data_IF_550927989977
#
_entry.id   IF_550927989977
#
_cell.length_a   1.000
_cell.length_b   1.000
_cell.length_c   1.000
_cell.angle_alpha   90.00
_cell.angle_beta   90.00
_cell.angle_gamma   90.00
#
_symmetry.space_group_name_H-M   'P 1'
#
loop_
_entity.id
_entity.type
_entity.pdbx_description
1 polymer ?
#
# COMPACT_ATOMS: atom_id res chain seq x y z
N UNK A 1 13.39 -8.50 45.25
CA UNK A 1 13.80 -7.35 46.10
C UNK A 1 13.84 -6.15 44.71
N UNK A 2 12.70 -5.70 45.10
CA UNK A 2 12.29 -4.49 43.90
C UNK A 2 12.42 -3.47 44.70
N UNK A 3 13.85 -2.93 44.35
CA UNK A 3 13.57 -1.45 45.00
C UNK A 3 12.83 -0.57 44.29
N UNK A 4 12.18 0.23 44.53
CA UNK A 4 11.12 1.03 43.39
C UNK A 4 12.77 2.42 43.03
N UNK A 5 12.50 1.65 41.85
CA UNK A 5 13.62 2.91 41.00
C UNK A 5 13.01 4.60 41.54
N UNK A 6 12.09 4.83 41.89
CA UNK A 6 11.88 6.23 42.85
C UNK A 6 12.39 6.68 44.21
N UNK A 7 12.49 5.39 44.59
CA UNK A 7 13.27 5.56 46.04
C UNK A 7 15.00 5.10 45.63
N UNK A 8 15.63 4.70 45.02
CA UNK A 8 17.22 5.05 44.65
C UNK A 8 16.94 6.37 43.62
N UNK A 9 16.16 6.66 43.07
CA UNK A 9 16.57 8.27 42.39
C UNK A 9 15.86 9.86 43.63
N UNK A 10 15.16 9.74 44.62
CA UNK A 10 15.04 10.42 45.60
C UNK A 10 16.18 10.46 47.03
N UNK A 11 16.78 8.94 47.13
CA UNK A 11 17.90 8.94 47.91
C UNK A 11 19.48 9.73 47.16
N UNK A 12 19.71 9.21 45.66
CA UNK A 12 20.31 10.17 44.84
C UNK A 12 20.49 11.03 44.76
N UNK A 13 19.45 11.88 44.96
CA UNK A 13 18.73 13.00 44.90
C UNK A 13 19.18 14.04 45.96
N UNK A 14 18.90 13.19 47.24
CA UNK A 14 19.33 14.04 48.09
C UNK A 14 21.10 13.80 49.06
N UNK A 15 21.49 12.80 48.29
CA UNK A 15 23.16 12.33 48.63
C UNK A 15 23.71 13.61 47.74
N UNK A 16 23.14 13.89 46.19
CA UNK A 16 23.81 15.19 45.57
C UNK A 16 23.56 16.42 46.71
N UNK A 17 22.49 16.69 47.08
CA UNK A 17 21.79 18.20 47.61
C UNK A 17 22.73 18.10 48.85
N UNK A 18 23.16 16.95 49.22
CA UNK A 18 24.23 17.06 50.81
C UNK A 18 25.44 17.02 50.24
N UNK A 19 25.83 16.75 49.55
CA UNK A 19 27.42 16.96 48.38
C UNK A 19 27.51 18.33 48.37
N UNK A 20 26.48 19.30 47.57
CA UNK A 20 26.86 20.43 47.24
C UNK A 20 26.39 21.42 48.45
N UNK A 21 26.07 21.00 49.43
CA UNK A 21 25.72 21.85 50.44
C UNK A 21 24.80 22.53 50.19
N UNK A 22 23.64 22.10 49.71
CA UNK A 22 22.24 22.61 49.18
C UNK A 22 21.00 22.38 50.35
N UNK A 23 20.53 23.07 49.89
CA UNK A 23 18.62 22.94 50.96
C UNK A 23 18.28 22.08 50.30
N UNK A 24 18.05 20.55 51.31
CA UNK A 24 17.75 19.44 50.47
C UNK A 24 16.14 19.54 50.36
N UNK A 25 15.18 20.33 51.04
CA UNK A 25 13.75 20.94 50.84
C UNK A 25 13.21 21.54 49.99
N UNK A 26 14.34 22.33 49.35
CA UNK A 26 13.76 23.06 48.16
C UNK A 26 14.72 22.45 46.44
N UNK A 27 15.89 21.50 47.00
CA UNK A 27 15.62 20.59 46.01
C UNK A 27 15.23 19.32 46.03
N UNK A 28 14.31 18.88 46.72
CA UNK A 28 13.53 17.83 46.78
C UNK A 28 11.95 18.60 45.90
N UNK A 29 11.58 19.53 46.39
CA UNK A 29 10.24 20.03 46.31
C UNK A 29 10.55 20.94 44.72
N UNK A 30 11.84 21.25 44.14
CA UNK A 30 11.72 21.75 43.11
C UNK A 30 11.55 20.42 41.85
N UNK A 31 12.62 19.35 42.30
CA UNK A 31 12.49 17.97 41.61
C UNK A 31 10.93 17.23 41.46
N UNK A 32 10.41 17.64 42.74
CA UNK A 32 9.26 16.79 42.58
C UNK A 32 7.79 17.81 41.33
N UNK A 33 8.11 19.30 41.77
CA UNK A 33 7.63 20.05 40.52
C UNK A 33 8.07 19.42 39.09
N UNK A 34 9.29 19.61 39.41
CA UNK A 34 9.26 18.96 37.69
C UNK A 34 8.95 17.63 37.26
N UNK A 35 9.85 16.86 37.92
CA UNK A 35 8.33 15.54 38.03
C UNK A 35 6.84 15.50 37.72
N UNK A 36 5.97 16.42 38.29
CA UNK A 36 5.08 16.77 38.00
C UNK A 36 4.48 17.56 36.65
N UNK A 37 4.93 18.38 36.10
CA UNK A 37 5.46 18.75 34.77
C UNK A 37 5.78 18.14 34.03
N UNK A 38 6.84 17.32 33.65
CA UNK A 38 7.08 15.70 33.37
C UNK A 38 5.55 14.77 32.92
N UNK A 39 5.09 14.28 33.98
CA UNK A 39 4.14 13.95 34.18
C UNK A 39 2.77 14.69 33.50
N UNK A 40 2.67 15.61 34.02
CA UNK A 40 1.88 16.47 32.80
C UNK A 40 2.21 16.22 30.91
N UNK A 41 2.99 16.86 30.74
CA UNK A 41 3.44 16.56 29.43
C UNK A 41 3.91 15.05 28.73
N UNK A 42 3.62 13.67 29.73
CA UNK A 42 3.69 12.78 29.31
C UNK A 42 1.96 12.35 28.84
N UNK A 43 1.19 12.54 30.03
CA UNK A 43 -0.68 12.63 29.54
C UNK A 43 -0.53 13.17 28.44
N UNK A 44 -0.57 14.34 27.91
CA UNK A 44 -0.82 15.62 26.82
C UNK A 44 -0.55 15.03 25.71
N UNK A 45 0.63 14.20 25.83
CA UNK A 45 0.76 13.50 24.65
C UNK A 45 0.58 12.28 24.49
N UNK A 46 0.21 11.33 25.08
CA UNK A 46 -0.22 10.05 25.41
C UNK A 46 -1.63 10.30 24.48
N UNK A 47 -2.19 11.33 25.61
CA UNK A 47 -3.50 11.57 24.74
C UNK A 47 -3.87 12.83 23.80
N UNK A 48 -2.56 13.11 23.21
CA UNK A 48 -2.57 13.32 21.58
C UNK A 48 -2.11 12.23 20.33
N UNK A 49 -1.82 11.45 20.58
CA UNK A 49 -1.97 9.97 20.07
C UNK A 49 -3.28 8.86 20.18
N UNK A 50 -3.99 9.27 21.08
CA UNK A 50 -5.27 8.91 21.21
C UNK A 50 -6.43 9.28 20.19
N UNK A 51 -6.03 11.04 19.64
CA UNK A 51 -6.74 11.17 19.02
C UNK A 51 -6.68 11.50 17.27
N UNK A 52 -5.08 10.17 17.10
CA UNK A 52 -5.07 10.01 15.83
C UNK A 52 -5.25 8.52 15.71
N UNK A 53 -5.92 7.70 16.50
CA UNK A 53 -6.47 6.04 16.03
C UNK A 53 -7.41 6.13 15.30
N UNK A 54 -8.19 7.06 14.72
CA UNK A 54 -9.35 7.31 13.54
C UNK A 54 -8.47 6.68 12.14
N UNK A 55 -7.27 7.65 12.31
CA UNK A 55 -6.31 7.59 10.96
C UNK A 55 -5.66 6.37 11.30
N UNK A 56 -4.73 5.54 11.79
CA UNK A 56 -4.45 4.58 11.89
C UNK A 56 -5.46 3.49 11.88
N UNK A 57 -7.12 3.48 11.37
CA UNK A 57 -7.67 2.05 11.22
C UNK A 57 -7.11 1.18 10.25
N UNK A 58 -6.83 1.66 8.75
CA UNK A 58 -6.07 0.85 7.90
C UNK A 58 -4.87 1.68 7.26
N UNK A 59 -4.22 0.81 6.18
CA UNK A 59 -3.64 1.45 5.65
C UNK A 59 -3.89 2.10 4.73
N UNK A 60 -5.25 2.40 3.69
CA UNK A 60 -5.71 3.32 3.21
C UNK A 60 -5.50 4.79 3.46
N UNK A 61 -6.62 4.66 4.80
CA UNK A 61 -6.40 5.33 5.38
C UNK A 61 -5.88 6.48 6.43
N UNK A 62 -4.70 6.08 6.37
CA UNK A 62 -2.82 6.36 7.15
C UNK A 62 -2.17 7.13 6.23
N UNK A 63 -1.98 6.28 5.13
CA UNK A 63 -1.29 7.05 3.88
C UNK A 63 -2.21 8.04 2.98
N UNK A 64 -3.40 7.94 3.02
CA UNK A 64 -4.16 9.23 2.25
C UNK A 64 -3.88 10.29 3.28
N UNK A 65 -3.89 10.01 4.58
CA UNK A 65 -4.12 11.55 5.63
C UNK A 65 -2.71 11.82 5.31
N UNK A 66 -1.40 11.23 5.15
CA UNK A 66 0.00 11.47 5.36
C UNK A 66 -0.15 12.23 3.69
N UNK A 67 -0.37 11.85 3.21
CA UNK A 67 -0.08 12.66 1.48
C UNK A 67 -0.94 13.73 1.73
N UNK A 68 -2.02 14.08 2.30
CA UNK A 68 -2.92 15.30 2.14
C UNK A 68 -2.37 15.99 3.41
N UNK A 69 -1.93 15.47 4.30
CA UNK A 69 -1.45 16.69 5.33
C UNK A 69 0.10 17.31 5.54
N UNK A 70 1.00 15.99 4.67
CA UNK A 70 1.97 16.34 4.83
C UNK A 70 3.29 17.74 3.84
N UNK A 71 3.76 18.89 4.64
CA UNK A 71 4.33 19.76 4.25
C UNK A 71 5.76 19.76 3.11
N UNK A 72 6.30 18.46 3.35
CA UNK A 72 7.54 18.00 2.87
C UNK A 72 7.35 16.65 1.45
N UNK A 73 8.13 16.46 1.07
CA UNK A 73 8.51 15.33 -0.14
C UNK A 73 7.52 13.97 0.16
N UNK A 74 6.55 13.72 -0.50
CA UNK A 74 5.60 12.69 -0.49
C UNK A 74 6.03 11.85 -0.90
N UNK A 75 7.37 11.31 -1.79
CA UNK A 75 7.66 11.11 -2.43
C UNK A 75 7.61 9.29 -1.71
N UNK A 76 7.98 8.40 -0.30
CA UNK A 76 7.84 7.62 0.39
C UNK A 76 5.93 6.91 0.55
N UNK A 77 5.40 8.47 1.30
CA UNK A 77 3.59 8.12 1.23
C UNK A 77 2.64 7.91 0.20
N UNK A 78 2.96 8.67 -0.96
CA UNK A 78 2.67 8.47 -2.04
C UNK A 78 2.62 6.85 -2.71
N UNK A 79 4.15 6.35 -2.40
CA UNK A 79 4.32 4.82 -2.93
C UNK A 79 3.33 4.00 -1.94
N UNK A 80 3.49 3.91 -0.77
CA UNK A 80 2.99 3.22 0.40
C UNK A 80 1.65 2.97 0.30
N UNK A 81 1.03 4.64 -0.33
CA UNK A 81 -0.54 4.73 -0.46
C UNK A 81 -0.90 4.03 -1.95
N UNK A 82 -0.28 4.34 -3.40
CA UNK A 82 -0.22 3.24 -4.05
C UNK A 82 -0.60 1.85 -3.88
N UNK A 83 0.30 1.54 -3.12
CA UNK A 83 0.48 -0.17 -2.75
C UNK A 83 -0.82 0.05 -1.91
N UNK A 84 -1.14 0.53 -1.13
CA UNK A 84 -2.46 0.16 -0.18
C UNK A 84 -3.76 0.14 -1.11
N UNK A 85 -3.86 1.06 -2.10
CA UNK A 85 -4.85 1.05 -3.01
C UNK A 85 -4.65 -0.31 -3.84
N UNK A 86 -3.38 -0.71 -4.52
CA UNK A 86 -3.45 -2.15 -5.56
C UNK A 86 -4.03 -2.74 -4.41
N UNK A 87 -3.66 -3.52 -2.67
CA UNK A 87 -3.92 -4.37 -2.32
C UNK A 87 -5.24 -4.04 -2.03
N UNK A 88 -5.98 -2.72 -1.80
CA UNK A 88 -7.41 -2.73 -1.45
C UNK A 88 -8.20 -2.87 -3.10
N UNK A 89 -8.20 -2.69 -4.28
CA UNK A 89 -8.33 -3.10 -5.48
C UNK A 89 -8.59 -4.22 -5.37
N UNK A 90 -7.52 -5.20 -5.27
CA UNK A 90 -7.43 -6.57 -5.62
C UNK A 90 -8.06 -7.71 -4.74
N UNK A 91 -8.65 -6.75 -3.01
CA UNK A 91 -8.71 -7.47 -2.53
C UNK A 91 -10.73 -7.24 -2.44
N UNK A 92 -10.98 -6.66 -2.97
CA UNK A 92 -12.06 -5.79 -3.51
C UNK A 92 -12.53 -6.77 -4.89
N UNK A 93 -11.64 -6.68 -5.56
CA UNK A 93 -12.11 -7.70 -6.91
C UNK A 93 -12.33 -9.12 -6.60
N UNK A 94 -11.15 -9.99 -5.51
CA UNK A 94 -11.61 -11.06 -4.89
C UNK A 94 -13.02 -11.10 -4.53
N UNK A 95 -13.39 -9.98 -3.24
CA UNK A 95 -15.01 -10.08 -3.36
C UNK A 95 -15.47 -10.05 -4.52
N UNK A 96 -15.60 -9.85 -5.54
CA UNK A 96 -16.25 -9.96 -6.71
C UNK A 96 -17.04 -8.24 -6.75
N UNK A 97 -16.19 -7.65 -5.83
CA UNK A 97 -17.15 -6.29 -5.84
C UNK A 97 -16.12 -4.74 -7.41
N UNK A 98 -16.60 -5.68 -8.36
CA UNK A 98 -16.07 -5.30 -9.18
C UNK A 98 -15.80 -3.37 -9.59
N UNK A 99 -17.05 -2.90 -9.41
CA UNK A 99 -17.19 -1.55 -9.58
C UNK A 99 -16.68 -0.88 -8.56
N UNK A 100 -16.17 -1.25 -7.33
CA UNK A 100 -15.26 -0.54 -6.19
C UNK A 100 -14.05 -1.00 -6.36
N UNK A 101 -13.14 -2.19 -6.99
CA UNK A 101 -12.43 -2.36 -7.64
C UNK A 101 -11.47 -1.69 -8.36
N UNK A 102 -12.65 -1.35 -9.49
CA UNK A 102 -12.26 -0.67 -10.78
C UNK A 102 -11.98 1.13 -10.16
N UNK A 103 -12.80 1.33 -9.73
CA UNK A 103 -12.76 3.12 -9.20
C UNK A 103 -11.48 3.30 -7.90
N UNK A 104 -11.04 2.15 -7.39
CA UNK A 104 -9.68 2.43 -6.64
C UNK A 104 -8.86 2.50 -7.87
N UNK A 105 -8.84 1.21 -8.86
CA UNK A 105 -7.48 1.26 -9.42
C UNK A 105 -7.16 2.49 -10.91
N UNK A 106 -8.58 2.75 -10.80
CA UNK A 106 -8.77 4.19 -11.72
C UNK A 106 -7.83 5.39 -11.04
N UNK A 107 -8.36 5.76 -9.52
CA UNK A 107 -7.76 6.03 -8.91
C UNK A 107 -6.33 6.39 -8.77
N UNK A 108 -5.94 4.93 -8.46
CA UNK A 108 -4.13 4.57 -8.70
C UNK A 108 -3.66 4.85 -9.84
N UNK A 109 -4.14 5.13 -10.79
CA UNK A 109 -3.89 5.04 -11.98
C UNK A 109 -3.99 6.89 -12.59
N UNK A 110 -4.77 7.67 -12.13
CA UNK A 110 -5.03 8.46 -11.93
C UNK A 110 -3.88 9.42 -11.35
N UNK A 111 -3.66 8.94 -10.40
CA UNK A 111 -2.62 10.29 -9.21
C UNK A 111 -1.12 10.04 -9.68
N UNK A 112 -0.80 9.01 -10.72
CA UNK A 112 0.55 9.31 -11.50
C UNK A 112 1.15 8.76 -10.43
N UNK A 113 1.34 7.70 -9.62
CA UNK A 113 2.51 7.58 -8.93
C UNK A 113 3.54 6.77 -9.49
N UNK A 114 4.76 7.80 -9.76
CA UNK A 114 6.01 7.75 -10.15
C UNK A 114 5.63 6.62 -10.84
N UNK A 115 5.64 6.40 -12.39
CA UNK A 115 5.74 5.09 -13.45
C UNK A 115 6.69 4.09 -13.03
N UNK A 116 7.11 4.12 -11.61
CA UNK A 116 8.43 2.69 -10.92
C UNK A 116 7.78 2.57 -9.75
N UNK A 117 6.39 1.85 -9.72
CA UNK A 117 5.53 1.64 -9.17
C UNK A 117 5.72 0.03 -9.84
N UNK A 118 6.31 -1.05 -8.47
CA UNK A 118 6.73 -2.19 -8.88
C UNK A 118 5.60 -3.25 -9.40
N UNK A 119 4.17 -2.78 -8.47
CA UNK A 119 2.57 -3.29 -8.98
C UNK A 119 1.80 -2.76 -9.83
N UNK A 120 1.96 -1.72 -10.58
CA UNK A 120 1.80 -0.85 -11.29
C UNK A 120 1.15 -1.99 -12.75
N UNK A 121 2.10 -2.61 -13.53
CA UNK A 121 1.74 -3.28 -14.19
C UNK A 121 0.75 -4.52 -13.83
N UNK A 122 0.77 -5.53 -12.96
CA UNK A 122 0.07 -5.95 -12.32
C UNK A 122 -1.96 -4.76 -12.02
N UNK A 123 -1.61 -3.65 -11.24
CA UNK A 123 -2.76 -3.01 -11.50
C UNK A 123 -3.57 -3.13 -12.90
N UNK A 124 -2.91 -2.65 -14.00
CA UNK A 124 -3.09 -2.42 -15.45
C UNK A 124 -3.87 -3.95 -15.47
N UNK A 125 -2.99 -5.30 -15.38
CA UNK A 125 -3.99 -6.43 -15.58
C UNK A 125 -4.96 -6.97 -14.73
N UNK A 126 -5.23 -6.48 -13.59
CA UNK A 126 -6.21 -6.51 -12.82
C UNK A 126 -7.49 -6.27 -13.75
N UNK A 127 -6.74 -4.52 -13.13
CA UNK A 127 -8.28 -3.77 -14.10
C UNK A 127 -8.66 -4.33 -15.62
N UNK A 128 -7.72 -5.35 -16.29
CA UNK A 128 -7.87 -5.41 -17.94
C UNK A 128 -8.81 -6.78 -17.64
N UNK A 129 -8.74 -8.21 -16.23
CA UNK A 129 -9.42 -8.64 -16.17
C UNK A 129 -11.03 -8.54 -15.91
N UNK A 130 -11.18 -7.90 -14.93
CA UNK A 130 -12.52 -6.84 -14.20
C UNK A 130 -13.25 -6.35 -15.93
N UNK A 131 -12.29 -5.49 -16.63
CA UNK A 131 -12.70 -4.54 -17.39
C UNK A 131 -13.56 -5.81 -19.23
N UNK A 132 -12.24 -7.08 -18.94
CA UNK A 132 -12.93 -8.58 -19.89
C UNK A 132 -14.29 -9.13 -19.63
N UNK A 133 -13.98 -9.23 -18.17
CA UNK A 133 -15.19 -9.95 -17.54
C UNK A 133 -16.66 -9.05 -17.89
N UNK A 134 -16.08 -7.77 -17.88
CA UNK A 134 -17.54 -7.08 -18.72
C UNK A 134 -17.93 -6.78 -20.07
N UNK A 135 -16.96 -7.74 -20.71
CA UNK A 135 -16.96 -7.91 -22.10
C UNK A 135 -16.67 -6.34 -22.45
N UNK A 136 -15.89 -5.16 -22.09
CA UNK A 136 -15.29 -4.09 -22.37
C UNK A 136 -13.85 -4.19 -22.83
N UNK A 137 -13.96 -5.43 -23.97
CA UNK A 137 -12.83 -5.84 -24.71
C UNK A 137 -11.74 -5.04 -25.25
N UNK A 138 -11.96 -3.86 -25.66
CA UNK A 138 -11.03 -2.92 -26.34
C UNK A 138 -10.42 -1.60 -24.83
N UNK A 139 -11.32 -1.80 -23.54
CA UNK A 139 -10.11 -0.91 -22.53
C UNK A 139 -9.85 -2.60 -21.81
N UNK A 140 -10.18 -3.34 -22.04
CA UNK A 140 -9.29 -4.83 -21.67
C UNK A 140 -7.82 -4.78 -22.15
N UNK A 141 -8.06 -5.23 -24.02
CA UNK A 141 -6.82 -5.02 -24.53
C UNK A 141 -5.62 -3.67 -24.22
N UNK A 142 -6.35 -2.62 -24.19
CA UNK A 142 -5.40 -1.50 -23.56
C UNK A 142 -4.81 -1.47 -22.74
N UNK A 143 -5.44 -2.22 -21.10
CA UNK A 143 -4.71 -2.65 -19.92
C UNK A 143 -4.06 -3.72 -20.23
N UNK A 144 -4.60 -4.88 -21.14
CA UNK A 144 -2.97 -6.04 -20.97
C UNK A 144 -1.91 -5.30 -21.85
N UNK A 145 -1.87 -4.20 -22.71
CA UNK A 145 -0.95 -3.96 -23.11
C UNK A 145 0.04 -3.39 -22.85
N UNK A 146 -1.05 -2.09 -21.55
CA UNK A 146 0.12 -1.48 -20.58
C UNK A 146 0.70 -2.28 -19.79
N UNK A 147 0.13 -3.03 -19.58
CA UNK A 147 0.98 -4.28 -18.55
C UNK A 147 1.87 -4.73 -18.88
N UNK A 148 1.91 -5.41 -20.30
CA UNK A 148 3.11 -5.90 -21.29
C UNK A 148 3.73 -5.02 -21.33
N UNK A 149 3.83 -3.73 -21.69
CA UNK A 149 4.90 -2.39 -21.51
C UNK A 149 6.02 -2.22 -20.95
N UNK A 150 5.28 -2.34 -19.25
CA UNK A 150 5.46 -2.04 -18.35
C UNK A 150 6.62 -2.93 -17.85
N UNK A 151 5.75 -4.24 -17.54
CA UNK A 151 6.72 -5.51 -17.25
C UNK A 151 6.52 -6.29 -18.43
N UNK A 152 7.32 -6.84 -19.45
CA UNK A 152 7.39 -7.85 -20.04
C UNK A 152 7.57 -8.91 -19.72
N UNK A 153 8.43 -9.44 -18.29
CA UNK A 153 8.25 -10.57 -17.76
C UNK A 153 6.88 -11.57 -17.62
N UNK A 154 5.94 -10.69 -17.11
CA UNK A 154 5.00 -11.10 -16.72
C UNK A 154 3.91 -11.83 -18.16
N UNK A 155 4.07 -12.72 -17.95
CA UNK A 155 3.15 -13.26 -19.17
C UNK A 155 1.28 -13.41 -18.95
N UNK A 156 0.76 -13.44 -18.07
CA UNK A 156 -0.22 -13.04 -17.42
C UNK A 156 -1.58 -12.31 -18.24
N UNK A 157 -0.50 -10.89 -18.27
CA UNK A 157 -1.72 -10.18 -19.19
C UNK A 157 -1.42 -10.43 -21.01
N UNK A 158 -0.64 -11.44 -21.25
CA UNK A 158 -0.56 -11.78 -22.91
C UNK A 158 -1.66 -13.26 -22.63
N UNK A 159 -1.75 -14.07 -21.56
CA UNK A 159 -2.59 -14.82 -21.50
C UNK A 159 -4.55 -13.86 -21.59
N UNK A 160 -4.59 -12.52 -20.58
CA UNK A 160 -5.67 -11.76 -20.83
C UNK A 160 -5.74 -11.80 -22.32
N UNK A 161 -4.97 -11.24 -22.69
CA UNK A 161 -4.73 -10.50 -24.17
C UNK A 161 -5.59 -11.93 -25.40
N UNK A 162 -4.90 -12.57 -25.36
CA UNK A 162 -5.21 -13.82 -26.30
C UNK A 162 -6.58 -14.28 -25.93
N UNK A 163 -7.04 -14.06 -24.61
CA UNK A 163 -8.49 -14.72 -24.59
C UNK A 163 -9.29 -13.62 -25.32
N UNK A 164 -8.95 -12.31 -24.91
CA UNK A 164 -9.82 -10.74 -25.22
C UNK A 164 -9.94 -10.93 -27.03
N UNK A 165 -8.49 -11.49 -27.47
CA UNK A 165 -8.31 -11.66 -29.20
C UNK A 165 -9.42 -12.82 -30.06
N UNK A 166 -9.26 -13.88 -28.87
CA UNK A 166 -10.03 -14.86 -29.35
C UNK A 166 -11.36 -14.70 -29.12
N UNK A 167 -12.16 -13.97 -28.09
CA UNK A 167 -13.55 -13.93 -27.84
C UNK A 167 -13.87 -12.86 -28.59
N UNK A 168 -13.06 -11.79 -29.62
CA UNK A 168 -13.59 -10.67 -30.55
C UNK A 168 -13.37 -11.72 -32.07
N UNK A 169 -12.99 -12.48 -32.24
CA UNK A 169 -12.97 -13.30 -33.22
C UNK A 169 -11.61 -13.00 -33.89
N UNK A 170 -10.59 -12.20 -33.44
CA UNK A 170 -9.28 -11.90 -33.72
C UNK A 170 -8.26 -12.89 -33.67
N UNK A 171 -8.47 -13.88 -34.49
CA UNK A 171 -7.70 -14.94 -34.91
C UNK A 171 -6.72 -14.93 -34.90
N UNK A 172 -6.02 -13.92 -36.29
CA UNK A 172 -4.80 -13.89 -36.66
C UNK A 172 -3.97 -13.13 -35.39
N UNK A 173 -4.68 -12.17 -34.66
CA UNK A 173 -3.87 -11.66 -33.66
C UNK A 173 -3.71 -12.16 -32.28
N UNK A 174 -4.67 -13.29 -32.22
CA UNK A 174 -3.98 -13.92 -30.95
C UNK A 174 -3.28 -15.04 -31.31
N UNK A 175 -3.44 -15.71 -32.68
CA UNK A 175 -2.41 -16.49 -32.93
C UNK A 175 -1.27 -15.78 -32.97
N UNK A 176 -0.77 -14.42 -32.93
CA UNK A 176 0.85 -13.82 -33.30
C UNK A 176 1.00 -13.72 -31.72
N UNK A 177 0.28 -13.57 -30.95
CA UNK A 177 0.39 -13.65 -29.36
C UNK A 177 0.98 -14.83 -28.53
N UNK A 178 0.30 -15.96 -29.33
CA UNK A 178 0.45 -17.34 -28.62
C UNK A 178 1.65 -17.49 -29.51
N UNK A 179 2.45 -16.89 -30.85
CA UNK A 179 3.78 -17.30 -31.14
C UNK A 179 4.38 -16.78 -30.55
N UNK A 180 4.57 -15.03 -30.20
CA UNK A 180 5.51 -14.20 -28.98
C UNK A 180 5.27 -15.02 -27.82
N UNK A 181 4.68 -15.48 -27.25
CA UNK A 181 4.66 -16.53 -25.98
C UNK A 181 5.74 -17.80 -25.98
N UNK A 182 5.42 -18.68 -26.76
CA UNK A 182 6.16 -19.66 -27.04
C UNK A 182 7.50 -18.86 -27.28
N UNK A 183 8.08 -17.92 -28.50
CA UNK A 183 9.17 -17.68 -28.34
C UNK A 183 9.78 -16.84 -27.51
N UNK A 184 9.73 -16.30 -26.76
CA UNK A 184 9.88 -15.73 -25.21
C UNK A 184 10.09 -17.47 -24.44
N UNK A 185 9.30 -18.61 -24.59
CA UNK A 185 9.68 -19.86 -23.73
C UNK A 185 8.25 -19.40 -22.36
N UNK A 186 7.53 -18.68 -22.36
CA UNK A 186 6.43 -18.87 -21.89
C UNK A 186 5.61 -20.20 -22.05
N UNK A 187 4.61 -20.76 -21.11
CA UNK A 187 3.56 -21.65 -20.87
C UNK A 187 2.71 -20.79 -21.52
N UNK A 188 2.13 -21.40 -22.74
CA UNK A 188 0.62 -21.36 -23.11
C UNK A 188 -0.57 -22.43 -22.57
N UNK A 189 -1.57 -21.68 -21.54
CA UNK A 189 -2.19 -22.88 -20.90
C UNK A 189 -3.14 -23.32 -21.59
N UNK A 190 -3.22 -24.81 -21.49
CA UNK A 190 -4.51 -25.62 -22.31
C UNK A 190 -5.32 -25.29 -22.71
N UNK A 191 -6.19 -24.60 -21.78
CA UNK A 191 -7.56 -23.65 -22.05
C UNK A 191 -7.39 -22.86 -23.07
N UNK A 192 -6.31 -22.36 -23.01
CA UNK A 192 -5.93 -20.81 -23.84
C UNK A 192 -6.09 -21.68 -24.71
N UNK A 193 -5.08 -22.61 -25.57
CA UNK A 193 -5.09 -22.97 -26.74
C UNK A 193 -6.56 -24.02 -27.39
N UNK A 194 -7.34 -24.67 -25.96
CA UNK A 194 -8.70 -24.83 -26.62
C UNK A 194 -9.75 -24.42 -26.93
N UNK A 195 -9.34 -23.39 -25.94
CA UNK A 195 -10.92 -21.72 -26.80
C UNK A 195 -10.60 -21.11 -27.85
N UNK A 196 -9.14 -21.05 -28.09
CA UNK A 196 -8.44 -20.55 -29.04
C UNK A 196 -9.14 -21.57 -30.82
N UNK A 197 -8.74 -22.99 -30.81
CA UNK A 197 -9.15 -23.73 -31.42
C UNK A 197 -10.61 -23.84 -32.04
N UNK A 198 -11.47 -23.77 -30.86
CA UNK A 198 -12.92 -24.22 -30.72
C UNK A 198 -13.61 -22.82 -31.57
N UNK A 199 -12.74 -21.53 -31.56
CA UNK A 199 -13.70 -20.50 -32.04
C UNK A 199 -12.76 -19.90 -33.57
N UNK A 200 -11.86 -20.24 -33.88
CA UNK A 200 -10.83 -19.63 -34.81
C UNK A 200 -10.91 -20.44 -36.25
#
# INVERSE_FOLDING_TARGET
>A
MYIPVSYLFWSGLKGFAELLSLPINNVLHLSNMGVHIINGLLVFTALSAFKQIPVWHNELKLWTHTVDNMEYDTYYAKRALGSALHNEGWDLAKRRKNQSALAIFDSLIANQFNHKLYFIDNTFYLRGVIMMQQQKYQKALSDFNQSIRINAKNNNPREGKIAVLTALGQCKNAQAEINLMRKYKFNVPAFLLSDFQRRC
#
